data_IF_141259873614
#
_entry.id   IF_141259873614
#
_cell.length_a   1.000
_cell.length_b   1.000
_cell.length_c   1.000
_cell.angle_alpha   90.00
_cell.angle_beta   90.00
_cell.angle_gamma   90.00
#
_symmetry.space_group_name_H-M   'P 1'
#
loop_
_entity.id
_entity.type
_entity.pdbx_description
1 polymer ?
#
# COMPACT_ATOMS: atom_id res chain seq x y z
N UNK A 1 7.56 -17.16 -36.60
CA UNK A 1 7.90 -15.43 -37.04
C UNK A 1 6.28 -15.30 -35.50
N UNK A 2 7.04 -14.59 -34.34
CA UNK A 2 6.00 -14.68 -33.18
C UNK A 2 5.41 -13.52 -33.33
N UNK A 3 4.13 -13.52 -33.86
CA UNK A 3 3.30 -12.52 -34.42
C UNK A 3 2.36 -11.49 -33.18
N UNK A 4 2.12 -12.11 -31.94
CA UNK A 4 1.59 -11.94 -30.85
C UNK A 4 2.64 -11.81 -28.95
N UNK A 5 4.09 -11.19 -29.50
CA UNK A 5 4.89 -11.34 -28.39
C UNK A 5 5.19 -12.44 -27.79
N UNK A 6 5.00 -13.92 -28.71
CA UNK A 6 5.25 -15.34 -28.32
C UNK A 6 4.42 -15.80 -27.30
N UNK A 7 3.03 -14.92 -26.88
CA UNK A 7 2.19 -15.80 -26.11
C UNK A 7 1.59 -16.95 -26.71
N UNK A 8 1.53 -18.31 -26.28
CA UNK A 8 1.19 -19.38 -26.62
C UNK A 8 0.37 -20.43 -25.82
N UNK A 9 -0.63 -20.93 -25.87
CA UNK A 9 -1.36 -21.55 -25.26
C UNK A 9 -0.33 -22.91 -24.81
N UNK A 10 0.37 -23.64 -23.49
CA UNK A 10 1.22 -24.22 -23.39
C UNK A 10 0.90 -25.78 -23.27
N UNK A 11 -0.48 -26.49 -23.54
CA UNK A 11 -0.95 -27.45 -24.38
C UNK A 11 -0.92 -27.49 -25.65
N UNK A 12 -1.12 -26.15 -26.20
CA UNK A 12 -0.86 -26.20 -28.13
C UNK A 12 0.81 -26.42 -28.43
N UNK A 13 2.05 -26.35 -27.48
CA UNK A 13 3.21 -25.65 -27.44
C UNK A 13 3.48 -27.30 -27.27
N UNK A 14 2.81 -28.08 -26.25
CA UNK A 14 3.15 -29.13 -26.21
C UNK A 14 2.74 -30.36 -27.20
N UNK A 15 1.37 -30.13 -27.71
CA UNK A 15 0.85 -30.99 -28.71
C UNK A 15 1.89 -31.02 -29.60
N UNK A 16 2.38 -29.95 -30.07
CA UNK A 16 2.93 -29.71 -31.36
C UNK A 16 4.54 -30.42 -31.20
N UNK A 17 4.84 -30.34 -30.11
CA UNK A 17 6.42 -31.19 -29.76
C UNK A 17 6.24 -32.70 -30.21
N UNK A 18 5.01 -32.94 -29.17
CA UNK A 18 4.95 -34.10 -28.81
C UNK A 18 3.80 -35.25 -29.39
N UNK A 19 3.08 -34.81 -30.72
CA UNK A 19 2.07 -35.11 -31.52
C UNK A 19 0.68 -35.63 -30.17
N UNK A 20 0.80 -35.65 -28.80
CA UNK A 20 -0.11 -35.77 -28.18
C UNK A 20 -0.71 -34.80 -27.11
N UNK A 21 -2.19 -34.19 -27.10
CA UNK A 21 -2.69 -33.36 -26.18
C UNK A 21 -2.40 -33.68 -24.13
N UNK A 22 -1.55 -33.31 -24.04
CA UNK A 22 -1.44 -33.38 -22.94
C UNK A 22 -2.32 -33.15 -21.78
N UNK A 23 -3.35 -34.49 -20.81
CA UNK A 23 -4.29 -34.22 -20.17
C UNK A 23 -3.19 -33.64 -18.74
N UNK A 24 -2.45 -33.71 -18.71
CA UNK A 24 -1.69 -33.31 -17.54
C UNK A 24 0.37 -32.55 -17.92
N UNK A 25 0.19 -31.52 -16.97
CA UNK A 25 1.73 -30.84 -17.35
C UNK A 25 2.58 -31.16 -15.88
N UNK A 26 2.91 -31.86 -16.00
CA UNK A 26 4.27 -32.65 -15.34
C UNK A 26 5.60 -32.12 -15.32
N UNK A 27 6.25 -31.72 -14.27
CA UNK A 27 7.85 -31.42 -14.31
C UNK A 27 8.43 -31.68 -15.42
N UNK A 28 8.74 -32.98 -15.27
CA UNK A 28 9.38 -34.05 -16.64
C UNK A 28 9.25 -33.52 -18.13
N UNK A 29 7.59 -33.24 -18.12
CA UNK A 29 7.11 -33.27 -19.32
C UNK A 29 7.70 -31.90 -19.48
N UNK A 30 7.18 -30.79 -18.89
CA UNK A 30 7.91 -29.34 -19.34
C UNK A 30 9.55 -29.26 -19.17
N UNK A 31 10.28 -29.89 -19.14
CA UNK A 31 11.98 -29.96 -18.55
C UNK A 31 11.99 -30.68 -20.07
N UNK A 32 12.06 -31.76 -20.66
CA UNK A 32 12.02 -32.02 -21.29
C UNK A 32 11.35 -31.58 -22.90
N UNK A 33 10.60 -30.56 -23.06
CA UNK A 33 10.09 -30.06 -23.97
C UNK A 33 11.14 -28.88 -23.96
N UNK A 34 11.61 -28.31 -23.00
CA UNK A 34 12.67 -27.03 -22.62
C UNK A 34 13.60 -27.52 -23.57
N UNK A 35 14.20 -28.86 -22.97
CA UNK A 35 15.21 -29.53 -24.08
C UNK A 35 15.50 -29.73 -24.95
N UNK A 36 13.87 -29.81 -25.68
CA UNK A 36 13.76 -30.37 -27.50
C UNK A 36 13.72 -29.12 -27.87
N UNK A 37 13.01 -27.82 -27.37
CA UNK A 37 13.45 -26.36 -27.88
C UNK A 37 14.88 -25.91 -27.87
N UNK A 38 15.27 -26.16 -26.99
CA UNK A 38 16.82 -24.97 -26.99
C UNK A 38 18.00 -26.09 -27.98
N UNK A 39 17.65 -27.03 -28.45
CA UNK A 39 18.43 -27.90 -29.25
C UNK A 39 18.48 -27.14 -31.03
N UNK A 40 17.09 -26.84 -30.96
CA UNK A 40 16.47 -25.96 -32.21
C UNK A 40 16.60 -24.39 -32.04
N UNK A 41 17.09 -24.11 -31.19
CA UNK A 41 17.47 -21.95 -30.80
C UNK A 41 16.14 -22.05 -30.48
N UNK A 42 15.25 -22.24 -29.68
CA UNK A 42 14.10 -21.70 -29.05
C UNK A 42 13.99 -21.96 -27.20
N UNK A 43 13.46 -20.93 -26.58
CA UNK A 43 12.92 -21.24 -25.29
C UNK A 43 11.79 -21.24 -24.95
N UNK A 44 11.56 -21.19 -23.79
CA UNK A 44 9.80 -20.75 -23.26
C UNK A 44 10.14 -20.42 -21.93
N UNK A 45 9.46 -19.52 -21.22
CA UNK A 45 8.35 -18.71 -20.24
C UNK A 45 7.45 -19.24 -20.16
N UNK A 46 7.09 -19.33 -18.58
CA UNK A 46 8.34 -19.88 -17.66
C UNK A 46 8.48 -21.19 -17.47
N UNK A 47 9.95 -21.53 -17.06
CA UNK A 47 10.67 -22.81 -17.34
C UNK A 47 11.39 -23.17 -15.66
N UNK A 48 10.34 -24.37 -15.26
CA UNK A 48 10.28 -24.57 -13.87
C UNK A 48 11.62 -24.98 -13.58
N UNK A 49 12.50 -24.68 -14.20
CA UNK A 49 13.97 -24.93 -13.92
C UNK A 49 14.73 -23.80 -13.25
N UNK A 50 14.03 -22.64 -13.85
CA UNK A 50 14.28 -20.82 -13.28
C UNK A 50 13.61 -20.50 -12.91
N UNK A 51 12.39 -20.47 -13.34
CA UNK A 51 11.11 -19.68 -12.91
C UNK A 51 10.75 -20.35 -11.41
N UNK A 52 9.96 -18.91 -10.73
CA UNK A 52 9.36 -18.97 -9.57
C UNK A 52 8.45 -20.69 -9.56
N UNK A 53 7.95 -20.64 -10.92
CA UNK A 53 6.53 -21.84 -10.93
C UNK A 53 6.56 -22.15 -12.33
N UNK A 54 6.30 -23.28 -12.61
CA UNK A 54 5.61 -24.00 -13.63
C UNK A 54 4.24 -23.00 -14.26
N UNK A 55 4.08 -23.34 -15.71
CA UNK A 55 2.81 -22.75 -16.24
C UNK A 55 1.53 -23.89 -15.55
N UNK A 56 0.51 -23.60 -15.21
CA UNK A 56 -0.91 -24.11 -15.75
C UNK A 56 -1.04 -24.49 -16.69
N UNK A 57 -1.89 -25.69 -17.15
CA UNK A 57 -2.89 -26.27 -18.40
C UNK A 57 -3.60 -25.00 -18.81
N UNK A 58 -4.26 -24.04 -18.59
CA UNK A 58 -4.80 -23.36 -19.00
C UNK A 58 -4.09 -21.90 -18.88
N UNK A 59 -3.18 -22.01 -18.26
CA UNK A 59 -1.93 -20.46 -19.37
C UNK A 59 -1.33 -20.41 -19.93
N UNK A 60 -1.44 -19.32 -20.45
CA UNK A 60 0.53 -19.45 -21.40
C UNK A 60 1.79 -19.79 -21.03
N UNK A 61 2.37 -20.08 -22.30
CA UNK A 61 3.90 -19.59 -22.52
C UNK A 61 4.31 -18.48 -23.10
N UNK A 62 5.55 -17.84 -23.00
CA UNK A 62 6.21 -17.17 -23.81
C UNK A 62 7.10 -17.89 -25.09
N UNK A 63 7.03 -17.66 -25.53
CA UNK A 63 8.08 -18.29 -26.95
C UNK A 63 9.31 -17.08 -27.48
N UNK A 64 10.48 -17.99 -27.19
CA UNK A 64 11.42 -16.86 -27.68
C UNK A 64 12.80 -17.55 -27.96
N UNK A 65 13.60 -16.87 -28.61
CA UNK A 65 14.50 -16.89 -29.92
C UNK A 65 15.78 -16.83 -28.95
N UNK A 66 16.51 -18.02 -28.42
CA UNK A 66 18.06 -18.45 -27.67
C UNK A 66 19.18 -18.22 -28.56
N UNK A 67 19.09 -17.93 -30.33
CA UNK A 67 19.99 -17.30 -30.71
C UNK A 67 20.57 -18.73 -31.99
N UNK A 68 21.59 -19.35 -31.59
CA UNK A 68 21.40 -20.72 -31.74
C UNK A 68 21.07 -21.91 -30.85
N UNK A 69 21.23 -23.37 -31.76
CA UNK A 69 20.78 -24.33 -30.68
C UNK A 69 22.06 -24.82 -29.13
N UNK A 70 21.12 -25.16 -28.31
CA UNK A 70 22.12 -25.00 -26.58
C UNK A 70 22.07 -26.24 -26.53
N UNK A 71 22.90 -27.19 -26.55
CA UNK A 71 22.60 -28.69 -26.00
C UNK A 71 22.33 -29.13 -24.59
N UNK A 72 22.88 -28.07 -23.93
CA UNK A 72 22.48 -28.07 -21.85
C UNK A 72 21.84 -26.31 -21.44
N UNK A 73 20.77 -26.25 -21.26
CA UNK A 73 20.59 -24.89 -20.39
C UNK A 73 21.39 -24.83 -19.35
N UNK A 74 22.21 -23.92 -19.14
CA UNK A 74 23.11 -22.83 -18.02
C UNK A 74 22.79 -22.71 -17.00
N UNK A 75 23.26 -22.92 -15.83
CA UNK A 75 22.96 -22.07 -14.33
C UNK A 75 22.65 -21.04 -14.44
N UNK A 76 21.93 -20.68 -13.69
CA UNK A 76 21.54 -19.19 -13.42
C UNK A 76 22.43 -18.24 -12.10
N UNK A 77 22.86 -17.36 -12.22
CA UNK A 77 23.48 -16.74 -12.25
C UNK A 77 22.81 -16.29 -10.87
N UNK A 78 23.63 -15.48 -9.77
CA UNK A 78 22.83 -14.82 -8.29
C UNK A 78 22.14 -13.52 -9.07
N UNK A 79 22.24 -12.96 -9.69
CA UNK A 79 21.71 -11.64 -10.50
C UNK A 79 20.52 -11.75 -11.43
N UNK A 80 20.55 -12.87 -12.03
CA UNK A 80 19.50 -13.32 -12.55
C UNK A 80 18.45 -13.67 -11.52
N UNK A 81 18.56 -14.43 -10.67
CA UNK A 81 18.16 -15.15 -9.54
C UNK A 81 16.89 -13.75 -9.14
N UNK A 82 17.70 -12.86 -8.70
CA UNK A 82 17.47 -11.39 -8.14
C UNK A 82 16.51 -10.32 -8.79
N UNK A 83 17.23 -10.49 -9.85
CA UNK A 83 16.25 -9.27 -11.21
C UNK A 83 15.18 -10.22 -11.37
N UNK A 84 14.50 -11.43 -11.34
CA UNK A 84 13.77 -12.17 -11.12
C UNK A 84 12.73 -11.85 -10.40
N UNK A 85 13.21 -11.99 -8.87
CA UNK A 85 12.40 -11.39 -8.05
C UNK A 85 11.71 -10.47 -8.18
N UNK A 86 12.29 -8.81 -8.44
CA UNK A 86 12.18 -7.83 -8.28
C UNK A 86 11.68 -7.11 -9.05
N UNK A 87 11.73 -8.14 -11.01
CA UNK A 87 10.71 -7.86 -12.07
C UNK A 87 9.06 -8.62 -11.32
N UNK A 88 9.32 -9.89 -10.56
CA UNK A 88 8.05 -10.38 -10.50
C UNK A 88 6.99 -9.32 -9.15
N UNK A 89 8.11 -8.72 -8.29
CA UNK A 89 7.63 -7.88 -7.53
C UNK A 89 6.51 -6.54 -8.03
N UNK A 90 7.56 -5.82 -9.27
CA UNK A 90 7.19 -5.19 -9.95
C UNK A 90 5.74 -5.41 -10.88
N UNK A 91 6.10 -6.37 -11.55
CA UNK A 91 4.53 -6.97 -12.23
C UNK A 91 3.47 -7.16 -11.72
N UNK A 92 3.60 -7.86 -9.51
CA UNK A 92 2.97 -7.77 -9.22
C UNK A 92 1.47 -6.48 -8.56
N UNK A 93 3.03 -5.19 -8.60
CA UNK A 93 2.08 -4.24 -8.42
C UNK A 93 1.68 -3.45 -9.72
N UNK A 94 2.34 -3.38 -10.79
CA UNK A 94 1.45 -3.15 -12.29
C UNK A 94 0.23 -3.62 -12.15
N UNK A 95 -0.20 -4.99 -11.96
CA UNK A 95 -1.58 -5.38 -11.78
C UNK A 95 -2.53 -5.18 -10.86
N UNK A 96 -2.05 -4.35 -9.87
CA UNK A 96 -3.45 -3.80 -8.65
C UNK A 96 -4.04 -2.92 -9.11
N UNK A 97 -4.22 -2.39 -10.47
CA UNK A 97 -5.83 -2.13 -10.83
C UNK A 97 -6.40 -3.16 -12.11
N UNK A 98 -5.64 -4.28 -12.09
CA UNK A 98 -6.26 -5.65 -12.70
C UNK A 98 -5.89 -5.44 -14.57
N UNK A 99 -5.28 -3.99 -15.04
CA UNK A 99 -4.82 -3.92 -15.93
C UNK A 99 -3.15 -3.09 -16.05
N UNK A 100 -2.47 -4.31 -16.54
CA UNK A 100 -1.65 -3.21 -16.88
C UNK A 100 -0.97 -2.43 -18.22
N UNK A 101 -0.63 -1.03 -18.17
CA UNK A 101 -0.61 0.07 -18.94
C UNK A 101 0.69 -0.62 -19.72
N UNK A 102 0.46 0.09 -20.97
CA UNK A 102 1.46 -0.10 -22.22
C UNK A 102 3.20 0.84 -21.54
N UNK A 103 2.25 1.83 -21.03
CA UNK A 103 4.03 2.39 -20.03
C UNK A 103 4.51 1.79 -19.19
N UNK A 104 3.81 1.19 -18.18
CA UNK A 104 4.29 0.32 -17.40
C UNK A 104 4.99 -0.82 -17.84
N UNK A 105 4.90 -1.32 -18.90
CA UNK A 105 5.09 -2.10 -19.61
C UNK A 105 6.62 -2.39 -20.01
N UNK A 106 6.94 -1.36 -20.52
CA UNK A 106 7.66 -0.44 -21.53
C UNK A 106 9.12 -0.16 -20.32
N UNK A 107 8.59 0.43 -19.55
CA UNK A 107 9.01 0.97 -18.16
C UNK A 107 9.78 -0.25 -17.24
N UNK A 108 9.06 -1.59 -16.67
CA UNK A 108 9.51 -2.60 -16.11
C UNK A 108 11.05 -3.03 -17.59
N UNK A 109 10.16 -3.49 -18.90
CA UNK A 109 11.31 -3.87 -20.17
C UNK A 109 12.23 -2.91 -19.63
N UNK A 110 12.58 -0.91 -19.55
CA UNK A 110 13.61 -0.64 -19.85
C UNK A 110 14.73 -1.17 -18.23
N UNK A 111 13.67 -1.20 -17.15
CA UNK A 111 14.72 -1.84 -15.98
C UNK A 111 15.59 -3.21 -16.09
N UNK A 112 14.91 -3.86 -17.13
CA UNK A 112 15.56 -5.43 -17.05
C UNK A 112 16.84 -5.02 -18.24
N UNK A 113 16.79 -3.69 -19.12
CA UNK A 113 17.57 -3.86 -19.85
C UNK A 113 19.01 -2.95 -19.72
N UNK A 114 18.96 -1.89 -18.50
CA UNK A 114 19.64 -1.23 -17.47
C UNK A 114 20.68 -1.96 -16.29
N UNK A 115 19.68 -3.13 -16.65
CA UNK A 115 20.46 -4.12 -15.05
C UNK A 115 22.31 -4.86 -15.44
N UNK A 116 22.92 -4.46 -14.47
CA UNK A 116 24.49 -4.79 -14.73
C UNK A 116 24.70 -6.62 -14.61
N UNK A 117 25.45 -6.98 -15.16
CA UNK A 117 25.63 -8.11 -15.15
C UNK A 117 25.10 -9.72 -14.92
N UNK A 118 24.40 -9.00 -16.05
CA UNK A 118 23.08 -10.48 -17.01
C UNK A 118 24.37 -10.76 -18.22
N UNK A 119 24.01 -12.39 -18.64
CA UNK A 119 24.53 -12.59 -19.73
C UNK A 119 23.22 -12.07 -20.62
N UNK A 120 23.64 -12.35 -22.17
CA UNK A 120 22.55 -12.11 -23.06
C UNK A 120 21.60 -13.11 -23.14
N UNK A 121 22.09 -14.48 -22.78
CA UNK A 121 20.91 -15.89 -22.32
C UNK A 121 19.82 -15.48 -21.38
N UNK A 122 20.44 -15.13 -20.14
CA UNK A 122 19.99 -14.63 -18.58
C UNK A 122 18.88 -13.03 -18.99
N UNK A 123 18.99 -12.25 -19.80
CA UNK A 123 18.41 -11.14 -20.54
C UNK A 123 17.37 -11.39 -21.34
N UNK A 124 17.33 -12.28 -21.96
CA UNK A 124 16.46 -12.80 -23.20
C UNK A 124 15.69 -13.90 -22.31
N UNK A 125 15.47 -14.49 -21.65
CA UNK A 125 15.11 -15.28 -20.48
C UNK A 125 14.01 -14.28 -19.80
N UNK A 126 14.97 -13.54 -19.19
CA UNK A 126 13.82 -12.66 -18.18
C UNK A 126 13.18 -12.27 -18.81
N UNK A 127 13.33 -11.48 -20.17
CA UNK A 127 12.54 -10.98 -20.93
C UNK A 127 11.05 -11.46 -21.04
N UNK A 128 10.92 -12.69 -21.81
CA UNK A 128 10.34 -13.31 -22.11
C UNK A 128 9.62 -13.90 -20.59
N UNK A 129 10.40 -14.12 -19.36
CA UNK A 129 9.54 -14.32 -17.97
C UNK A 129 8.69 -13.33 -17.72
N UNK A 130 9.40 -12.11 -18.47
CA UNK A 130 8.52 -10.41 -17.72
C UNK A 130 7.24 -10.31 -18.29
N UNK A 131 7.47 -10.67 -20.24
CA UNK A 131 6.01 -10.80 -20.70
C UNK A 131 5.25 -11.81 -20.20
N UNK A 132 5.79 -13.09 -19.66
CA UNK A 132 4.46 -14.06 -19.08
C UNK A 132 4.14 -13.23 -17.67
N UNK A 133 4.85 -13.30 -16.79
CA UNK A 133 4.70 -12.28 -15.78
C UNK A 133 3.44 -11.10 -15.77
N UNK A 134 3.64 -10.11 -17.06
CA UNK A 134 2.60 -9.27 -17.25
C UNK A 134 1.48 -9.61 -18.04
N UNK A 135 1.36 -10.48 -18.66
CA UNK A 135 0.11 -11.47 -19.06
C UNK A 135 -0.73 -12.30 -18.16
N UNK A 136 -0.04 -12.92 -17.08
CA UNK A 136 -0.43 -14.03 -16.07
C UNK A 136 0.32 -13.11 -14.70
N UNK A 137 -1.29 -13.15 -13.78
CA UNK A 137 -0.27 -12.28 -13.05
C UNK A 137 0.38 -12.89 -11.70
N UNK A 138 1.36 -12.70 -11.18
CA UNK A 138 2.34 -12.87 -10.16
C UNK A 138 1.36 -13.20 -8.97
N UNK A 139 1.64 -14.77 -8.22
CA UNK A 139 0.98 -15.24 -7.19
C UNK A 139 1.64 -14.95 -5.81
N UNK A 140 0.82 -14.21 -5.43
CA UNK A 140 1.45 -13.60 -3.81
C UNK A 140 2.18 -14.43 -2.86
N UNK A 141 0.97 -15.55 -2.82
CA UNK A 141 1.37 -16.56 -2.34
C UNK A 141 2.98 -17.05 -2.21
N UNK A 142 2.98 -17.18 -3.54
CA UNK A 142 4.39 -17.63 -3.82
C UNK A 142 5.56 -17.24 -3.94
N UNK A 143 5.16 -15.76 -4.24
CA UNK A 143 6.58 -14.43 -4.07
C UNK A 143 6.40 -14.26 -2.03
N UNK A 144 5.71 -14.70 -1.67
CA UNK A 144 6.25 -14.58 -0.17
C UNK A 144 6.65 -15.92 0.13
N UNK A 145 6.47 -16.81 -0.51
CA UNK A 145 7.05 -18.29 0.16
C UNK A 145 8.64 -18.21 -0.76
N UNK A 146 9.21 -17.87 -1.30
CA UNK A 146 10.26 -17.60 -1.99
C UNK A 146 11.20 -16.50 -1.42
N UNK A 147 10.60 -15.62 -0.32
CA UNK A 147 11.08 -14.43 0.44
C UNK A 147 10.76 -14.68 1.68
N UNK A 148 10.71 -15.77 2.20
CA UNK A 148 10.21 -16.19 3.53
C UNK A 148 11.74 -15.83 4.21
N UNK A 149 12.53 -16.01 4.34
CA UNK A 149 14.01 -15.67 5.14
C UNK A 149 14.88 -14.98 4.39
N UNK A 150 13.88 -14.10 3.97
CA UNK A 150 14.91 -12.41 3.41
C UNK A 150 15.76 -11.95 4.55
N UNK A 151 17.00 -11.54 4.49
CA UNK A 151 17.68 -10.84 5.59
C UNK A 151 17.72 -9.37 5.68
N UNK A 152 17.83 -8.57 6.59
CA UNK A 152 17.67 -7.63 6.75
C UNK A 152 18.55 -6.30 5.10
N UNK A 153 19.66 -7.12 4.93
CA UNK A 153 20.31 -6.28 3.86
C UNK A 153 19.04 -6.38 2.63
N UNK A 154 18.83 -7.44 2.58
CA UNK A 154 17.85 -8.24 1.09
C UNK A 154 16.47 -7.74 1.13
N UNK A 155 16.14 -7.54 2.48
CA UNK A 155 14.67 -6.49 2.73
C UNK A 155 14.68 -5.06 2.22
N UNK A 156 15.88 -4.51 2.49
CA UNK A 156 16.18 -3.04 1.47
C UNK A 156 16.49 -3.12 0.33
N UNK A 157 16.84 -3.96 -0.38
CA UNK A 157 16.72 -4.40 -1.90
C UNK A 157 15.65 -4.39 -2.31
N UNK A 158 14.53 -5.51 -1.68
CA UNK A 158 13.43 -5.53 -2.30
C UNK A 158 12.43 -4.79 -2.42
N UNK A 159 12.19 -3.64 -1.26
CA UNK A 159 11.78 -1.86 -0.79
C UNK A 159 12.29 -1.60 -2.07
N UNK A 160 13.58 -1.20 -2.12
CA UNK A 160 14.27 -0.37 -3.12
C UNK A 160 13.53 -0.82 -4.43
N UNK A 161 13.45 -2.32 -5.08
CA UNK A 161 13.25 -2.61 -6.17
C UNK A 161 11.24 -2.58 -6.34
N UNK A 162 10.37 -2.44 -4.85
CA UNK A 162 9.09 -2.09 -5.20
C UNK A 162 9.05 -0.34 -5.38
N UNK A 163 10.15 -0.13 -5.04
CA UNK A 163 9.83 1.88 -5.22
C UNK A 163 10.40 1.88 -6.19
N UNK A 164 11.22 1.75 -7.12
CA UNK A 164 11.43 1.80 -8.51
C UNK A 164 10.79 1.13 -9.49
N UNK A 165 10.11 -0.05 -9.34
CA UNK A 165 9.20 -0.52 -10.37
C UNK A 165 7.86 0.51 -10.05
N UNK A 166 7.53 1.29 -9.14
CA UNK A 166 6.12 2.24 -9.23
C UNK A 166 6.48 3.33 -9.81
N UNK A 167 8.03 4.01 -9.57
CA UNK A 167 8.80 4.96 -10.15
C UNK A 167 9.27 5.15 -11.67
N UNK A 168 8.71 4.03 -12.07
CA UNK A 168 9.38 3.38 -13.85
C UNK A 168 8.66 4.41 -14.66
N UNK A 169 7.33 4.96 -14.30
CA UNK A 169 6.54 6.01 -15.80
C UNK A 169 6.80 7.13 -15.40
N UNK A 170 6.95 7.23 -13.71
CA UNK A 170 7.11 8.71 -13.28
C UNK A 170 5.68 9.18 -12.25
N UNK A 171 4.41 8.31 -12.91
CA UNK A 171 3.11 8.65 -12.32
C UNK A 171 2.50 7.75 -11.52
N UNK A 172 2.99 8.13 -9.74
CA UNK A 172 2.30 7.09 -8.78
C UNK A 172 1.23 6.86 -8.97
N UNK A 173 0.27 6.03 -9.31
CA UNK A 173 -1.07 5.77 -9.25
C UNK A 173 -1.49 5.50 -7.75
N UNK A 174 -2.77 5.49 -7.16
CA UNK A 174 -3.55 5.51 -6.21
C UNK A 174 -3.44 3.82 -5.79
N UNK A 175 -4.11 2.92 -7.23
CA UNK A 175 -3.97 1.52 -7.15
C UNK A 175 -2.59 1.40 -6.75
N UNK A 176 -1.69 1.84 -7.58
CA UNK A 176 -0.11 1.10 -7.33
C UNK A 176 0.04 1.16 -5.98
N UNK A 177 -0.34 1.92 -5.31
CA UNK A 177 0.16 2.32 -3.88
C UNK A 177 -0.59 1.22 -3.11
N UNK A 178 -2.14 1.17 -3.05
CA UNK A 178 -2.35 -0.24 -2.25
C UNK A 178 -2.06 -1.86 -2.73
N UNK A 179 -1.44 -1.67 -4.21
CA UNK A 179 -0.10 -3.10 -4.40
C UNK A 179 0.73 -3.07 -3.59
N UNK A 180 1.63 -1.91 -3.63
CA UNK A 180 2.63 -1.66 -2.10
C UNK A 180 1.94 -1.88 -0.96
N UNK A 181 0.94 -1.22 -0.68
CA UNK A 181 1.05 -1.64 0.89
C UNK A 181 0.49 -3.17 0.91
N UNK A 182 -0.26 -3.51 0.32
CA UNK A 182 -0.64 -5.29 0.45
C UNK A 182 1.13 -6.03 0.07
N UNK A 183 1.60 -5.54 -0.39
CA UNK A 183 3.37 -6.24 -0.30
C UNK A 183 3.90 -6.34 1.13
N UNK A 184 4.07 -4.73 1.31
CA UNK A 184 4.31 -4.63 2.30
C UNK A 184 3.81 -5.50 4.00
N UNK A 185 2.97 -5.46 3.79
CA UNK A 185 2.12 -6.41 4.80
C UNK A 185 2.14 -7.81 4.46
N UNK A 186 2.37 -7.87 3.58
CA UNK A 186 2.60 -9.54 3.21
C UNK A 186 4.18 -10.31 3.31
N UNK A 187 5.01 -9.70 3.14
CA UNK A 187 6.35 -9.46 3.39
C UNK A 187 6.58 -8.97 5.08
N UNK A 188 5.75 -8.74 5.93
CA UNK A 188 5.80 -8.43 7.48
C UNK A 188 7.33 -7.38 7.41
N UNK A 189 6.61 -6.36 6.52
CA UNK A 189 7.11 -5.17 6.67
C UNK A 189 6.13 -3.96 7.09
N UNK A 190 7.05 -3.35 8.04
CA UNK A 190 6.16 -1.66 8.53
C UNK A 190 5.10 -0.90 7.20
N UNK A 191 4.15 -1.08 7.34
CA UNK A 191 3.58 -0.32 6.49
C UNK A 191 3.58 1.17 5.90
N UNK A 192 4.23 1.65 7.32
CA UNK A 192 4.57 3.26 7.39
C UNK A 192 5.26 3.98 6.70
N UNK A 193 6.68 2.85 6.36
CA UNK A 193 7.82 2.48 5.19
C UNK A 193 7.29 2.64 3.96
N UNK A 194 6.07 1.94 3.23
CA UNK A 194 5.99 2.42 1.94
C UNK A 194 5.66 3.74 1.04
N UNK A 195 5.58 4.26 2.39
CA UNK A 195 5.02 5.70 1.91
C UNK A 195 6.50 6.84 1.98
N UNK A 196 7.49 5.93 2.94
CA UNK A 196 8.51 7.05 2.86
C UNK A 196 9.37 6.66 1.70
N UNK A 197 9.43 4.88 1.00
CA UNK A 197 10.13 4.39 0.33
C UNK A 197 9.81 5.04 -1.12
N UNK A 198 8.48 5.04 -1.26
CA UNK A 198 7.69 6.20 -2.58
C UNK A 198 8.18 7.22 -2.58
N UNK A 199 7.99 8.43 -1.19
CA UNK A 199 8.62 9.77 -1.41
C UNK A 199 10.07 9.54 -1.82
N UNK A 200 10.54 8.71 -1.12
CA UNK A 200 12.26 8.86 -1.37
C UNK A 200 12.41 8.18 -2.36
N UNK A 201 11.76 7.87 -3.45
CA UNK A 201 12.25 7.59 -5.11
C UNK A 201 11.27 8.59 -5.59
N UNK A 202 11.06 9.38 -5.90
CA UNK A 202 10.40 10.56 -6.52
C UNK A 202 11.27 11.71 -6.83
N UNK A 203 11.42 12.31 -7.70
CA UNK A 203 12.57 12.73 -8.41
C UNK A 203 13.42 13.67 -7.29
N UNK A 204 14.40 14.29 -7.19
CA UNK A 204 14.94 15.08 -5.92
C UNK A 204 14.29 15.98 -6.00
N UNK A 205 14.01 16.50 -4.70
CA UNK A 205 13.40 18.04 -3.84
C UNK A 205 14.22 19.28 -4.71
N UNK A 206 14.27 18.58 -5.69
CA UNK A 206 14.79 20.16 -6.40
C UNK A 206 14.09 20.70 -7.00
N UNK A 207 13.49 21.99 -7.25
CA UNK A 207 12.28 22.61 -7.62
C UNK A 207 12.55 22.32 -9.24
N UNK A 208 11.89 21.77 -9.97
CA UNK A 208 11.68 21.62 -11.12
C UNK A 208 12.11 22.90 -11.84
N UNK A 209 12.77 23.00 -13.28
CA UNK A 209 13.32 24.52 -13.36
C UNK A 209 12.11 24.22 -14.53
N UNK A 210 10.75 24.76 -14.80
CA UNK A 210 9.30 24.88 -15.98
C UNK A 210 10.32 25.80 -16.80
N UNK A 211 11.45 26.76 -17.01
CA UNK A 211 11.85 27.73 -18.15
C UNK A 211 12.75 27.66 -17.89
N UNK A 212 13.71 27.97 -19.10
CA UNK A 212 15.48 28.26 -18.80
C UNK A 212 15.16 29.77 -18.65
N UNK A 213 16.21 30.33 -17.58
CA UNK A 213 16.50 31.78 -17.58
C UNK A 213 17.09 32.75 -18.65
N UNK A 214 15.56 33.64 -19.12
CA UNK A 214 15.98 34.02 -19.75
C UNK A 214 16.62 35.82 -19.46
N UNK A 215 17.91 35.86 -19.67
CA UNK A 215 18.78 36.86 -19.07
C UNK A 215 18.01 37.84 -19.14
N UNK A 216 17.12 38.59 -18.34
CA UNK A 216 16.38 39.88 -18.30
C UNK A 216 17.68 40.96 -18.35
N UNK A 217 17.17 41.74 -18.52
CA UNK A 217 18.02 43.04 -18.60
C UNK A 217 18.39 43.28 -17.51
N UNK A 218 20.18 43.86 -17.42
CA UNK A 218 20.85 43.45 -16.36
C UNK A 218 20.03 44.58 -15.31
N UNK A 219 19.71 43.72 -14.07
CA UNK A 219 19.06 44.04 -12.78
C UNK A 219 19.84 44.74 -12.02
N UNK A 220 19.75 45.28 -10.87
CA UNK A 220 20.90 45.93 -9.68
C UNK A 220 21.85 44.58 -9.64
N UNK A 221 22.89 44.73 -9.34
CA UNK A 221 24.13 43.67 -8.87
C UNK A 221 23.71 43.36 -7.80
N UNK A 222 23.49 42.19 -7.27
CA UNK A 222 22.93 41.78 -5.88
C UNK A 222 24.44 41.54 -5.23
N UNK A 223 24.63 42.53 -4.23
CA UNK A 223 25.38 42.60 -3.09
C UNK A 223 26.15 41.18 -3.27
N UNK A 224 27.43 41.05 -3.12
CA UNK A 224 28.03 39.57 -2.37
C UNK A 224 27.56 39.57 -1.03
N UNK A 225 27.27 38.11 -0.99
CA UNK A 225 27.06 37.21 0.03
C UNK A 225 27.46 37.78 1.70
N UNK A 226 27.16 38.75 2.24
CA UNK A 226 27.95 38.55 3.74
C UNK A 226 26.90 37.88 4.56
N UNK A 227 27.65 37.23 5.05
CA UNK A 227 26.93 36.17 6.45
C UNK A 227 26.09 37.09 7.03
N UNK A 228 24.71 37.04 7.19
CA UNK A 228 23.94 37.84 8.43
C UNK A 228 24.63 38.01 9.69
N UNK A 229 25.36 38.77 9.83
CA UNK A 229 25.44 38.48 11.82
C UNK A 229 24.31 39.05 12.32
N UNK A 230 23.96 37.74 13.04
CA UNK A 230 22.82 37.69 14.05
C UNK A 230 23.25 38.61 15.23
N UNK A 231 22.43 39.30 15.64
CA UNK A 231 22.92 40.29 16.99
C UNK A 231 21.92 39.33 17.97
N UNK A 232 23.03 38.52 19.04
CA UNK A 232 23.03 37.58 20.09
C UNK A 232 22.60 38.52 21.04
N UNK A 233 22.42 40.43 21.19
CA UNK A 233 21.57 40.56 21.99
C UNK A 233 19.99 40.66 21.92
N UNK A 234 19.85 41.09 20.47
CA UNK A 234 18.52 41.46 19.94
C UNK A 234 18.01 39.23 20.07
N UNK A 235 18.74 38.52 19.77
CA UNK A 235 18.27 37.23 20.07
C UNK A 235 17.92 36.92 21.76
N UNK A 236 19.06 37.49 22.22
CA UNK A 236 18.34 36.95 23.86
C UNK A 236 17.45 37.79 24.09
N UNK A 237 16.97 39.05 23.85
CA UNK A 237 15.62 39.85 23.81
C UNK A 237 14.91 39.17 23.42
N UNK A 238 13.99 38.81 21.97
CA UNK A 238 13.14 38.27 21.78
C UNK A 238 13.16 36.45 22.80
N UNK A 239 14.12 35.94 22.74
CA UNK A 239 13.55 35.08 23.48
C UNK A 239 13.72 35.23 24.91
N UNK A 240 14.01 36.29 25.41
CA UNK A 240 13.06 36.52 27.10
C UNK A 240 11.57 37.28 26.83
N UNK A 241 11.44 37.48 26.02
CA UNK A 241 9.78 38.26 25.38
C UNK A 241 9.15 37.18 25.46
N UNK A 242 9.63 35.54 24.22
CA UNK A 242 9.06 34.42 24.33
C UNK A 242 8.45 33.76 25.38
N UNK A 243 9.72 33.85 26.45
CA UNK A 243 9.81 33.38 27.65
C UNK A 243 8.92 33.52 28.72
N UNK A 244 8.50 35.18 28.50
CA UNK A 244 7.82 36.09 29.22
C UNK A 244 5.80 35.58 28.81
N UNK A 245 5.72 35.61 27.35
CA UNK A 245 4.82 35.24 26.92
C UNK A 245 4.29 33.96 27.33
N UNK A 246 5.13 32.84 27.08
CA UNK A 246 4.77 31.51 27.52
C UNK A 246 4.39 31.71 28.65
N UNK A 247 4.84 32.19 29.54
CA UNK A 247 4.77 31.95 31.22
C UNK A 247 3.44 32.86 31.42
N UNK A 248 2.98 33.80 30.64
CA UNK A 248 1.61 34.43 30.72
C UNK A 248 0.55 33.71 30.09
N UNK A 249 1.13 32.66 29.27
CA UNK A 249 0.55 32.04 28.73
C UNK A 249 0.19 30.61 29.49
N UNK A 250 1.28 30.24 30.18
CA UNK A 250 0.96 28.99 31.12
C UNK A 250 0.25 29.50 32.41
N UNK A 251 0.53 30.57 33.17
CA UNK A 251 -0.51 31.23 34.09
C UNK A 251 -1.88 31.54 33.82
N UNK A 252 -2.14 31.69 32.24
CA UNK A 252 -3.17 31.79 32.35
C UNK A 252 -3.95 30.11 32.00
N UNK A 253 -3.37 29.42 31.39
CA UNK A 253 -3.80 27.37 31.20
C UNK A 253 -3.95 27.14 32.61
N UNK A 254 -2.60 28.03 33.37
CA UNK A 254 -2.62 26.77 34.59
C UNK A 254 -3.75 27.04 35.78
N UNK A 255 -4.73 28.23 35.50
CA UNK A 255 -5.69 28.57 36.16
C UNK A 255 -7.19 28.30 35.44
N UNK A 256 -6.77 27.23 34.51
CA UNK A 256 -7.98 27.11 33.70
C UNK A 256 -8.45 25.24 33.88
N UNK A 257 -7.09 24.29 34.99
CA UNK A 257 -7.35 23.29 35.70
C UNK A 257 -7.69 23.59 36.80
N UNK A 258 -8.44 24.97 37.36
CA UNK A 258 -8.74 24.20 38.24
C UNK A 258 -10.06 23.42 38.05
N UNK A 259 -10.02 22.37 38.58
CA UNK A 259 -11.19 21.32 38.89
C UNK A 259 -12.58 22.06 38.33
N UNK A 260 -13.30 22.08 37.57
CA UNK A 260 -14.75 21.64 37.42
C UNK A 260 -15.00 20.73 38.81
N UNK A 261 -15.20 20.80 39.39
CA UNK A 261 -15.99 19.37 40.60
C UNK A 261 -17.13 19.87 40.23
N UNK A 262 -17.79 19.51 39.01
CA UNK A 262 -19.25 18.54 39.12
C UNK A 262 -19.60 18.34 40.02
N UNK A 263 -20.20 19.50 40.73
CA UNK A 263 -21.32 18.89 42.11
C UNK A 263 -21.86 17.52 41.83
N UNK A 264 -21.79 16.86 42.59
CA UNK A 264 -22.18 15.40 42.47
C UNK A 264 -23.96 15.49 43.05
N UNK A 265 -24.36 15.89 41.87
CA UNK A 265 -25.71 16.37 41.55
C UNK A 265 -26.87 15.24 41.73
N UNK A 266 -26.61 14.52 42.85
CA UNK A 266 -27.23 12.93 42.94
C UNK A 266 -26.88 11.97 41.92
N UNK A 267 -26.69 11.00 42.77
CA UNK A 267 -26.65 9.40 42.44
C UNK A 267 -27.77 9.09 41.85
N UNK A 268 -27.87 9.51 40.40
CA UNK A 268 -29.20 8.47 39.47
C UNK A 268 -28.09 7.92 38.98
N UNK A 269 -28.32 6.71 39.41
CA UNK A 269 -27.77 5.02 38.57
C UNK A 269 -27.85 5.71 37.44
N UNK A 270 -26.66 5.30 36.22
CA UNK A 270 -26.80 5.36 35.22
C UNK A 270 -27.29 4.52 34.45
N UNK A 271 -28.14 4.61 33.54
CA UNK A 271 -29.23 3.71 32.84
C UNK A 271 -28.52 2.41 31.89
N UNK A 272 -27.28 2.69 31.96
CA UNK A 272 -26.64 1.67 30.84
C UNK A 272 -25.22 1.94 31.74
N UNK A 273 -24.37 1.27 31.73
CA UNK A 273 -23.11 0.89 32.59
C UNK A 273 -21.86 1.42 31.81
N UNK A 274 -21.07 2.24 32.18
CA UNK A 274 -19.51 3.07 31.44
C UNK A 274 -20.28 3.62 31.02
N UNK A 275 -21.49 4.54 30.65
CA UNK A 275 -21.73 5.96 30.16
C UNK A 275 -22.22 7.12 31.36
N UNK A 276 -21.59 8.44 31.71
CA UNK A 276 -22.50 8.85 32.04
C UNK A 276 -23.84 9.53 31.81
N UNK A 277 -24.83 9.75 33.00
CA UNK A 277 -26.16 10.05 32.94
C UNK A 277 -26.19 10.29 31.66
N UNK A 278 -25.67 11.63 30.92
CA UNK A 278 -26.57 12.80 30.01
C UNK A 278 -26.16 11.65 28.65
N UNK A 279 -25.05 11.29 28.44
CA UNK A 279 -24.57 10.14 27.18
C UNK A 279 -25.61 8.67 27.45
N UNK A 280 -25.98 7.89 28.75
CA UNK A 280 -27.03 7.13 28.74
C UNK A 280 -28.27 7.64 28.23
N UNK A 281 -28.61 8.52 28.46
CA UNK A 281 -29.99 8.75 28.23
C UNK A 281 -30.15 8.92 26.75
N UNK A 282 -28.49 10.23 26.20
CA UNK A 282 -28.94 10.49 25.11
C UNK A 282 -28.75 9.05 24.33
N UNK A 283 -27.92 7.96 24.63
CA UNK A 283 -27.62 6.67 24.02
C UNK A 283 -29.68 6.28 23.60
N UNK A 284 -30.19 6.09 24.62
CA UNK A 284 -31.97 5.88 24.53
C UNK A 284 -32.63 6.69 23.72
N UNK A 285 -32.01 7.58 23.74
CA UNK A 285 -33.14 8.36 22.55
C UNK A 285 -32.99 7.66 21.32
N UNK A 286 -31.31 7.81 21.28
CA UNK A 286 -30.10 7.51 19.89
C UNK A 286 -31.19 6.09 19.33
N UNK A 287 -31.43 5.19 19.78
CA UNK A 287 -31.78 3.60 19.30
C UNK A 287 -33.03 3.80 19.01
N UNK A 288 -33.63 4.66 19.28
CA UNK A 288 -35.84 4.63 18.94
C UNK A 288 -35.58 4.85 17.58
N UNK A 289 -34.27 5.05 16.95
CA UNK A 289 -34.40 5.32 15.33
C UNK A 289 -33.38 4.76 14.60
N UNK A 290 -33.66 3.83 13.48
CA UNK A 290 -32.66 3.15 13.06
C UNK A 290 -31.61 3.76 11.80
N UNK A 291 -32.36 5.57 11.82
CA UNK A 291 -31.36 6.00 10.77
C UNK A 291 -30.97 7.76 11.17
N UNK A 292 -30.60 8.38 11.53
CA UNK A 292 -30.52 9.79 11.98
C UNK A 292 -30.05 10.58 10.87
N UNK A 293 -30.58 11.71 10.09
CA UNK A 293 -29.81 12.92 9.60
C UNK A 293 -29.17 13.84 10.60
N UNK A 294 -28.29 14.35 10.17
CA UNK A 294 -27.15 15.33 10.12
C UNK A 294 -27.85 16.51 11.73
N UNK A 295 -29.00 17.14 10.88
CA UNK A 295 -29.39 18.07 11.70
C UNK A 295 -30.54 17.54 12.51
N UNK A 296 -31.11 16.13 12.40
CA UNK A 296 -32.18 15.67 13.41
C UNK A 296 -31.36 15.27 14.47
N UNK A 297 -30.12 14.59 14.45
CA UNK A 297 -28.96 14.16 15.76
C UNK A 297 -28.62 15.49 16.14
N UNK A 298 -28.20 16.56 15.42
CA UNK A 298 -27.72 17.53 16.04
C UNK A 298 -28.91 18.40 16.38
N UNK A 299 -30.29 18.05 16.58
CA UNK A 299 -31.15 18.52 17.26
C UNK A 299 -31.24 17.63 18.69
N UNK A 300 -30.99 16.24 18.51
CA UNK A 300 -30.80 15.42 19.73
C UNK A 300 -29.74 15.66 20.52
N UNK A 301 -28.96 16.14 19.98
CA UNK A 301 -28.08 15.99 20.70
C UNK A 301 -28.14 17.64 21.47
N UNK A 302 -28.32 18.60 21.31
CA UNK A 302 -28.68 19.86 21.85
C UNK A 302 -29.56 19.56 22.97
N UNK A 303 -31.15 18.83 22.66
CA UNK A 303 -31.93 18.58 23.54
C UNK A 303 -30.91 17.96 24.75
N UNK A 304 -30.33 17.58 24.83
CA UNK A 304 -29.38 16.76 26.28
C UNK A 304 -28.40 17.74 26.61
N UNK A 305 -28.34 18.91 25.53
CA UNK A 305 -26.71 19.73 26.03
C UNK A 305 -25.85 19.11 25.74
N UNK A 306 -25.24 18.33 24.62
CA UNK A 306 -24.57 17.35 24.21
C UNK A 306 -24.02 17.87 22.68
N UNK A 307 -22.52 18.19 22.60
CA UNK A 307 -21.92 18.86 21.27
C UNK A 307 -22.15 17.29 20.13
N UNK A 308 -22.92 17.58 19.13
CA UNK A 308 -22.98 16.08 18.61
C UNK A 308 -21.54 15.65 18.11
N UNK A 309 -20.76 16.25 17.96
CA UNK A 309 -19.49 15.21 17.44
C UNK A 309 -18.53 14.87 18.69
N UNK A 310 -18.85 15.44 20.00
CA UNK A 310 -18.56 14.79 21.09
C UNK A 310 -19.26 13.87 21.75
N UNK A 311 -20.23 13.82 21.22
CA UNK A 311 -21.47 12.65 22.08
C UNK A 311 -21.16 11.76 21.02
N UNK A 312 -21.22 11.66 19.65
CA UNK A 312 -21.03 10.58 18.75
C UNK A 312 -19.66 9.91 19.42
N UNK A 313 -18.35 10.59 19.18
CA UNK A 313 -17.51 9.67 19.74
C UNK A 313 -17.58 9.32 20.86
N UNK A 314 -17.96 9.79 21.85
CA UNK A 314 -18.11 9.02 22.86
C UNK A 314 -19.21 7.93 23.10
N UNK A 315 -20.03 7.57 22.47
CA UNK A 315 -20.80 6.62 22.24
C UNK A 315 -20.42 5.35 21.33
N UNK A 316 -19.87 6.12 20.16
CA UNK A 316 -18.82 4.71 19.93
C UNK A 316 -18.04 3.87 20.37
N UNK A 317 -16.89 5.14 21.28
CA UNK A 317 -15.90 4.41 22.33
C UNK A 317 -16.52 3.35 23.60
N UNK A 318 -17.18 4.28 23.52
CA UNK A 318 -17.96 2.82 25.38
C UNK A 318 -18.97 2.08 23.85
N UNK A 319 -19.04 1.94 22.79
CA UNK A 319 -19.80 0.70 22.54
C UNK A 319 -18.35 0.38 21.54
N UNK A 320 -17.62 0.38 21.29
CA UNK A 320 -16.38 -0.69 20.87
C UNK A 320 -15.27 -0.98 21.87
N UNK A 321 -15.58 -0.58 23.46
CA UNK A 321 -15.34 -1.31 24.34
C UNK A 321 -16.08 -2.51 24.99
N UNK A 322 -17.75 -2.32 24.86
CA UNK A 322 -18.35 -3.02 25.75
C UNK A 322 -19.20 -4.48 24.47
N UNK A 323 -18.89 -3.78 23.03
CA UNK A 323 -19.62 -4.46 22.16
C UNK A 323 -18.52 -4.86 20.93
N UNK A 324 -17.62 -4.32 21.21
CA UNK A 324 -16.19 -4.54 20.04
C UNK A 324 -16.79 -3.75 18.25
N UNK A 325 -17.30 -2.88 18.37
CA UNK A 325 -17.98 -2.49 17.20
C UNK A 325 -18.90 -0.97 17.74
N UNK A 326 -18.58 0.01 16.68
CA UNK A 326 -19.21 0.89 16.69
C UNK A 326 -20.90 1.38 16.52
N UNK A 327 -21.52 1.88 17.70
CA UNK A 327 -22.93 2.33 17.37
C UNK A 327 -23.43 2.95 16.70
N UNK A 328 -23.05 3.93 16.00
CA UNK A 328 -23.03 4.82 14.67
C UNK A 328 -22.07 4.64 13.85
N UNK A 329 -22.69 4.34 12.54
CA UNK A 329 -22.20 4.71 11.12
C UNK A 329 -22.33 5.60 11.03
N UNK A 330 -21.47 6.59 10.35
CA UNK A 330 -21.50 7.63 9.57
C UNK A 330 -21.49 7.33 7.78
N UNK A 331 -22.73 7.07 7.62
CA UNK A 331 -22.64 6.64 5.98
C UNK A 331 -24.00 7.49 5.57
N UNK A 332 -24.01 8.60 4.96
CA UNK A 332 -25.58 9.23 4.31
C UNK A 332 -26.07 9.44 5.10
N UNK A 333 -25.82 9.82 6.46
CA UNK A 333 -26.49 10.67 8.05
C UNK A 333 -25.95 9.23 9.08
N UNK A 334 -26.31 9.36 10.45
CA UNK A 334 -25.90 8.60 11.12
C UNK A 334 -27.05 6.89 11.16
N UNK A 335 -26.09 5.96 10.84
CA UNK A 335 -26.73 4.37 11.24
C UNK A 335 -26.97 3.67 12.14
N UNK A 336 -27.59 3.18 13.29
CA UNK A 336 -28.01 2.70 14.53
C UNK A 336 -27.33 1.25 14.39
N UNK A 337 -26.07 0.49 14.83
CA UNK A 337 -26.37 -1.07 14.97
C UNK A 337 -27.23 -1.42 15.58
N UNK A 338 -27.77 -2.52 14.83
CA UNK A 338 -28.83 -3.24 15.43
C UNK A 338 -28.67 -4.05 16.90
N UNK A 339 -27.61 -4.53 16.77
CA UNK A 339 -27.05 -5.90 17.50
C UNK A 339 -27.03 -5.16 19.01
N UNK A 340 -26.17 -3.96 18.77
CA UNK A 340 -26.12 -3.10 19.77
C UNK A 340 -27.09 -2.49 20.50
N UNK A 341 -28.26 -1.58 20.10
CA UNK A 341 -28.89 -1.07 19.71
C UNK A 341 -30.19 -2.00 20.86
N UNK A 342 -30.13 -3.36 20.36
CA UNK A 342 -30.90 -4.53 20.75
C UNK A 342 -30.72 -4.76 22.49
N UNK A 343 -29.15 -4.42 22.61
CA UNK A 343 -28.61 -4.75 24.27
C UNK A 343 -28.31 -3.98 24.90
N UNK A 344 -28.75 -2.49 24.54
CA UNK A 344 -28.80 -1.40 25.07
C UNK A 344 -30.28 -1.28 25.39
N UNK A 345 -31.21 -2.11 24.50
CA UNK A 345 -32.74 -2.42 25.09
C UNK A 345 -33.16 -2.75 26.33
N UNK A 346 -32.54 -4.51 26.50
CA UNK A 346 -32.23 -5.24 26.75
C UNK A 346 -31.70 -4.59 28.28
N UNK A 347 -30.40 -4.26 28.58
CA UNK A 347 -29.61 -3.77 29.85
C UNK A 347 -30.73 -2.44 30.29
N UNK A 348 -31.46 -1.68 29.83
CA UNK A 348 -32.31 -0.62 30.38
C UNK A 348 -33.23 -1.32 30.67
N UNK A 349 -34.02 -2.28 30.04
CA UNK A 349 -34.97 -3.07 30.62
C UNK A 349 -34.93 -3.40 31.77
N UNK A 350 -33.72 -4.55 32.18
CA UNK A 350 -33.16 -5.13 33.34
C UNK A 350 -33.01 -4.23 34.59
N UNK A 351 -32.59 -3.13 34.07
CA UNK A 351 -32.33 -1.97 35.10
C UNK A 351 -33.79 -1.41 35.45
N UNK A 352 -34.72 -1.37 34.52
CA UNK A 352 -36.06 -0.71 35.09
C UNK A 352 -36.88 -1.95 36.13
N UNK A 353 -36.38 -3.44 36.37
CA UNK A 353 -36.60 -4.20 36.75
C UNK A 353 -36.13 -4.34 38.43
N UNK A 354 -34.79 -3.80 38.36
CA UNK A 354 -33.99 -3.58 39.57
C UNK A 354 -34.09 -2.89 40.79
#
# INVERSE_FOLDING_TARGET
RCETGGLVPVVDLIERLENETPQKLGARRLTNAADALARVGFGFAPDSRFSLRAPKVSEPVVLFELGEGVDRLEDVSDACRSAQIELALGAYVAHADGDVADVEREALHSQLQSRPNLSAMEARRLRAELDWMLAVPPDMALLRRNLKNVGAEQQVAIRAAISAAVHADGIVQAAEVAGVEKLYKLLDFDPALAYADLHAGGAPNEPVSMRPAVPGRAGEAIPPDRPARLDAARIAAIRTDTARVSSVLGEIFANGDEDDEIEDAGVVASPIPGLDHKHAFFARDVILQQHWGEPAFEALAAKHGLMPSGALETLNEWAFDEHGEALLDEYDGYHVDFDIAVAIMVQVVEEARA
#
